data_IF_803556427385
#
_entry.id   IF_803556427385
#
_cell.length_a   1.000
_cell.length_b   1.000
_cell.length_c   1.000
_cell.angle_alpha   90.00
_cell.angle_beta   90.00
_cell.angle_gamma   90.00
#
_symmetry.space_group_name_H-M   'P 1'
#
loop_
_entity.id
_entity.type
_entity.pdbx_description
1 polymer ?
#
# COMPACT_ATOMS: atom_id res chain seq x y z
N UNK A 1 -13.29 -5.53 -0.02
CA UNK A 1 -13.32 -4.13 -0.45
C UNK A 1 -14.58 -3.61 -0.87
N UNK A 2 -15.15 -2.95 -0.27
CA UNK A 2 -16.45 -2.50 -0.76
C UNK A 2 -16.78 -1.71 -2.12
N UNK A 3 -17.10 -2.54 -2.95
CA UNK A 3 -16.96 -3.03 -4.67
C UNK A 3 -18.81 -1.52 -4.74
N UNK A 4 -18.85 -0.53 -3.98
CA UNK A 4 -20.02 0.57 -4.59
C UNK A 4 -19.97 1.82 -3.50
N UNK A 5 -18.99 2.05 -3.72
CA UNK A 5 -18.21 3.76 -3.27
C UNK A 5 -18.45 4.11 -4.65
N UNK A 6 -19.37 4.98 -4.32
CA UNK A 6 -19.33 5.87 -5.67
C UNK A 6 -18.50 7.06 -6.01
N UNK A 7 -17.16 7.27 -4.69
CA UNK A 7 -16.60 8.28 -4.84
C UNK A 7 -15.10 7.44 -5.28
N UNK A 8 -15.13 5.98 -5.48
CA UNK A 8 -14.10 5.75 -5.50
C UNK A 8 -14.24 4.89 -7.32
N UNK A 9 -12.84 5.68 -8.05
CA UNK A 9 -13.09 5.33 -9.52
C UNK A 9 -12.74 4.31 -9.74
N UNK A 10 -13.89 3.22 -10.20
CA UNK A 10 -13.99 1.65 -10.35
C UNK A 10 -12.69 1.90 -10.87
N UNK A 11 -11.70 0.97 -9.97
CA UNK A 11 -10.49 0.46 -10.74
C UNK A 11 -11.13 -0.48 -11.45
N UNK A 12 -10.54 -0.08 -12.62
CA UNK A 12 -10.80 -1.13 -14.18
C UNK A 12 -9.08 -1.95 -13.70
N UNK A 13 -9.60 -2.56 -13.43
CA UNK A 13 -8.65 -4.17 -12.95
C UNK A 13 -7.38 -3.49 -12.00
N UNK A 14 -7.37 -3.52 -10.67
CA UNK A 14 -6.69 -3.47 -10.13
C UNK A 14 -5.34 -4.51 -10.13
N UNK A 15 -4.23 -3.44 -10.10
CA UNK A 15 -3.56 -4.66 -10.44
C UNK A 15 -2.72 -6.00 -9.19
N UNK A 16 -2.03 -6.38 -8.77
CA UNK A 16 -1.79 -7.32 -7.80
C UNK A 16 -0.99 -6.99 -7.12
N UNK A 17 -0.43 -5.87 -6.82
CA UNK A 17 0.89 -4.84 -5.99
C UNK A 17 0.37 -4.10 -5.37
N UNK A 18 0.32 -4.11 -3.91
CA UNK A 18 0.19 -2.68 -3.24
C UNK A 18 1.23 -1.76 -2.69
N UNK A 19 1.31 -0.33 -3.04
CA UNK A 19 2.26 0.26 -2.32
C UNK A 19 2.06 0.33 -1.12
N UNK A 20 3.12 1.10 -0.44
CA UNK A 20 2.74 1.99 1.01
C UNK A 20 3.48 3.23 0.78
N UNK A 21 3.27 4.10 1.87
CA UNK A 21 4.50 5.37 1.09
C UNK A 21 5.94 5.52 0.96
N UNK A 22 6.46 4.63 1.57
CA UNK A 22 8.15 4.34 0.69
C UNK A 22 8.35 4.57 -0.36
N UNK A 23 7.17 3.08 -1.06
CA UNK A 23 7.44 3.00 -2.63
C UNK A 23 6.96 4.07 -2.81
N UNK A 24 5.97 4.69 -2.50
CA UNK A 24 4.93 5.80 -3.54
C UNK A 24 6.03 7.37 -3.91
N UNK A 25 6.77 7.05 -2.13
CA UNK A 25 8.07 8.14 -2.83
C UNK A 25 8.89 7.93 -3.36
N UNK A 26 9.15 6.50 -3.21
CA UNK A 26 10.69 5.93 -4.14
C UNK A 26 10.09 6.51 -5.62
N UNK A 27 9.12 6.18 -6.04
CA UNK A 27 8.65 6.38 -7.37
C UNK A 27 8.36 7.91 -7.88
N UNK A 28 8.39 8.73 -7.07
CA UNK A 28 8.18 9.94 -7.10
C UNK A 28 10.04 10.96 -7.22
N UNK A 29 10.77 9.58 -6.89
CA UNK A 29 11.85 10.02 -7.46
C UNK A 29 12.83 9.82 -8.47
N UNK A 30 12.85 11.02 -8.67
CA UNK A 30 13.72 10.60 -10.68
C UNK A 30 14.62 10.08 -10.55
N UNK A 31 15.13 10.15 -9.31
CA UNK A 31 16.91 9.37 -9.37
C UNK A 31 16.78 8.53 -8.91
N UNK A 32 15.65 7.52 -8.58
CA UNK A 32 15.28 6.16 -8.29
C UNK A 32 15.15 5.20 -9.52
N UNK A 33 15.81 4.52 -9.92
CA UNK A 33 15.71 3.84 -11.32
C UNK A 33 15.07 2.87 -10.96
N UNK A 34 15.17 2.02 -9.65
CA UNK A 34 14.98 0.72 -8.88
C UNK A 34 13.61 0.71 -9.27
N UNK A 35 12.66 1.53 -8.38
CA UNK A 35 11.42 2.38 -8.30
C UNK A 35 10.55 2.30 -9.11
N UNK A 36 11.49 3.39 -9.82
CA UNK A 36 10.74 3.73 -11.68
C UNK A 36 10.39 2.24 -12.50
N UNK A 37 12.15 1.29 -12.66
CA UNK A 37 11.63 -0.52 -13.29
C UNK A 37 10.35 -0.98 -12.51
N UNK A 38 10.59 -0.96 -11.28
CA UNK A 38 9.29 -1.57 -10.25
C UNK A 38 7.93 -1.23 -10.85
N UNK A 39 7.71 0.27 -10.60
CA UNK A 39 6.57 0.90 -10.80
C UNK A 39 5.78 0.38 -12.37
N UNK A 40 7.05 0.55 -13.34
CA UNK A 40 6.68 0.33 -14.84
C UNK A 40 6.19 -1.35 -14.90
N UNK A 41 6.50 -2.18 -14.48
CA UNK A 41 6.46 -3.56 -14.23
C UNK A 41 5.37 -4.25 -13.62
N UNK A 42 4.99 -3.20 -12.60
CA UNK A 42 3.91 -3.50 -11.88
C UNK A 42 2.55 -2.75 -12.88
N UNK A 43 2.72 -2.02 -12.83
CA UNK A 43 1.69 -1.42 -13.99
C UNK A 43 1.73 -2.35 -15.67
N UNK A 44 2.29 -3.46 -15.78
CA UNK A 44 2.00 -4.20 -16.77
C UNK A 44 1.19 -5.45 -16.65
N UNK A 45 0.86 -5.28 -15.12
CA UNK A 45 -0.49 -6.20 -14.52
C UNK A 45 -1.47 -6.13 -14.44
N UNK A 46 -1.76 -4.33 -13.83
CA UNK A 46 -2.56 -3.65 -13.73
C UNK A 46 -2.24 -2.19 -13.39
N UNK A 47 -3.30 -1.64 -12.64
CA UNK A 47 -2.84 -0.60 -11.90
C UNK A 47 -2.60 -0.75 -10.36
N UNK A 48 -1.27 -0.82 -9.84
CA UNK A 48 -0.57 -0.74 -8.15
C UNK A 48 -1.72 -0.20 -7.49
N UNK A 49 -2.11 -0.58 -6.48
CA UNK A 49 -3.18 -0.27 -5.06
C UNK A 49 -2.21 0.25 -4.48
N UNK A 50 -3.02 1.36 -3.84
CA UNK A 50 -2.28 2.70 -3.24
C UNK A 50 -3.85 2.97 -2.09
N UNK A 51 -3.69 2.74 -0.73
CA UNK A 51 -4.87 2.93 0.26
C UNK A 51 -4.49 4.59 0.30
N UNK A 52 -5.66 5.19 0.27
CA UNK A 52 -5.86 6.39 0.16
C UNK A 52 -5.15 7.08 1.58
N UNK A 53 -5.23 6.50 2.93
CA UNK A 53 -3.95 6.82 3.68
C UNK A 53 -2.53 6.90 3.96
N UNK A 54 -2.37 6.47 2.85
CA UNK A 54 -0.90 6.07 2.22
C UNK A 54 -0.14 7.45 1.45
N UNK A 55 -1.44 8.13 0.44
CA UNK A 55 -1.39 9.17 -0.19
C UNK A 55 -1.08 10.47 1.22
N UNK A 56 -1.57 10.23 2.12
CA UNK A 56 -1.69 11.55 3.16
C UNK A 56 -0.22 11.36 3.60
N UNK A 57 0.58 10.50 4.05
CA UNK A 57 1.69 9.59 4.41
C UNK A 57 2.78 10.97 3.15
N UNK A 58 2.91 9.89 2.24
CA UNK A 58 3.56 10.24 1.24
C UNK A 58 3.55 11.87 0.72
N UNK A 59 1.96 12.55 0.89
CA UNK A 59 2.10 14.04 0.25
C UNK A 59 2.41 15.45 1.38
N UNK A 60 3.79 15.69 0.99
CA UNK A 60 4.17 16.98 2.21
C UNK A 60 4.01 18.12 1.55
N UNK A 61 3.39 18.23 0.47
CA UNK A 61 3.62 19.66 -0.65
C UNK A 61 4.80 19.72 -1.18
N UNK A 62 5.65 20.77 -1.90
CA UNK A 62 6.92 21.14 -2.61
C UNK A 62 6.78 21.09 -3.56
N UNK A 63 7.88 20.46 -4.37
CA UNK A 63 8.07 20.42 -5.68
C UNK A 63 8.42 18.43 -5.94
N UNK A 64 8.07 18.16 -4.92
CA UNK A 64 7.96 16.28 -5.22
C UNK A 64 6.79 16.20 -5.15
N UNK A 65 5.75 16.83 -5.39
CA UNK A 65 3.59 17.13 -5.27
C UNK A 65 3.41 17.01 -6.67
N UNK A 66 4.54 17.00 -7.59
CA UNK A 66 4.02 16.94 -9.37
C UNK A 66 4.17 15.86 -9.77
N UNK A 67 5.54 15.04 -8.79
CA UNK A 67 5.66 13.81 -9.52
C UNK A 67 5.24 12.68 -8.69
N UNK A 68 5.01 12.79 -7.46
CA UNK A 68 3.63 12.34 -6.80
C UNK A 68 2.13 11.97 -7.38
N UNK A 69 1.61 13.27 -7.81
CA UNK A 69 0.62 13.36 -8.67
C UNK A 69 0.57 12.36 -9.86
N UNK A 70 1.59 12.76 -10.52
CA UNK A 70 1.95 11.67 -11.83
C UNK A 70 2.24 10.46 -11.60
N UNK A 71 2.13 10.09 -10.95
CA UNK A 71 2.59 8.23 -10.02
C UNK A 71 1.54 8.06 -9.75
N UNK A 72 0.21 8.39 -9.11
CA UNK A 72 -0.47 8.28 -8.50
C UNK A 72 -1.92 8.15 -9.74
N UNK A 73 -1.37 8.52 -10.96
CA UNK A 73 -2.41 8.55 -12.35
C UNK A 73 -2.15 6.96 -12.57
N UNK A 74 -0.95 6.39 -12.45
CA UNK A 74 -1.37 5.18 -12.98
C UNK A 74 -1.44 3.79 -11.72
N UNK A 75 -1.96 4.84 -10.42
CA UNK A 75 -2.54 3.71 -9.32
C UNK A 75 -4.12 3.83 -9.59
N UNK A 76 -4.13 2.88 -8.65
CA UNK A 76 -5.85 2.66 -8.00
C UNK A 76 -5.43 2.98 -6.44
N UNK A 77 -6.56 4.47 -6.71
CA UNK A 77 -6.37 4.10 -4.74
C UNK A 77 -7.69 4.58 -4.38
N UNK A 78 -7.45 3.09 -3.47
CA UNK A 78 -8.92 3.31 -2.64
C UNK A 78 -9.33 3.52 -1.42
N UNK A 79 -10.27 4.21 -1.43
CA UNK A 79 -10.86 5.36 0.01
C UNK A 79 -11.77 4.99 0.48
N UNK A 80 -12.34 3.76 0.03
CA UNK A 80 -13.39 3.40 0.66
C UNK A 80 -13.48 2.45 1.89
N UNK A 81 -13.06 2.45 2.96
CA UNK A 81 -12.74 1.33 4.18
C UNK A 81 -13.74 1.60 5.35
N UNK A 82 -14.48 0.47 5.72
CA UNK A 82 -15.85 0.48 6.79
C UNK A 82 -14.87 0.52 7.90
N UNK A 83 -16.05 0.93 9.11
CA UNK A 83 -15.74 0.76 10.22
C UNK A 83 -14.73 -0.44 10.83
N UNK A 84 -15.79 -1.96 10.25
CA UNK A 84 -15.06 -2.93 10.37
C UNK A 84 -13.88 -3.37 10.12
N UNK A 85 -13.33 -3.05 9.00
CA UNK A 85 -12.02 -2.93 8.52
C UNK A 85 -11.02 -1.96 9.18
N UNK A 86 -11.54 -1.29 9.49
CA UNK A 86 -10.77 -0.62 10.56
C UNK A 86 -10.63 -1.05 12.12
N UNK A 87 -11.59 -1.63 12.50
CA UNK A 87 -11.19 -2.57 13.83
C UNK A 87 -10.54 -3.80 13.92
N UNK A 88 -10.36 -4.33 11.73
CA UNK A 88 -10.08 -5.60 11.70
C UNK A 88 -8.11 -4.86 12.17
N UNK A 89 -7.42 -3.61 11.55
CA UNK A 89 -6.64 -3.19 11.41
C UNK A 89 -6.24 -2.99 13.01
N UNK A 90 -7.16 -1.85 13.85
CA UNK A 90 -6.59 -2.13 15.11
C UNK A 90 -5.95 -3.58 15.59
N UNK A 91 -7.07 -4.65 16.21
CA UNK A 91 -6.57 -5.70 16.38
C UNK A 91 -5.23 -6.88 15.58
N UNK A 92 -5.06 -6.14 14.48
CA UNK A 92 -3.86 -6.39 13.49
C UNK A 92 -2.57 -6.03 14.01
N UNK A 93 -2.71 -4.61 14.31
CA UNK A 93 -1.43 -3.70 14.60
C UNK A 93 -1.48 -4.08 16.29
N UNK A 94 -2.45 -4.44 16.67
CA UNK A 94 -2.37 -5.28 18.17
C UNK A 94 -1.67 -6.52 18.98
N UNK A 95 -1.76 -7.29 17.51
CA UNK A 95 -1.10 -8.74 17.95
C UNK A 95 0.38 -8.76 17.25
N UNK A 96 0.70 -7.63 16.32
CA UNK A 96 1.99 -7.32 15.83
C UNK A 96 3.19 -7.76 16.62
N UNK A 97 3.98 -9.01 16.05
CA UNK A 97 5.13 -8.93 16.62
C UNK A 97 6.22 -7.84 16.28
N UNK A 98 6.05 -6.57 16.66
CA UNK A 98 6.93 -5.14 15.87
C UNK A 98 8.25 -5.30 17.12
N UNK A 99 9.39 -4.70 16.20
CA UNK A 99 10.19 -3.99 16.63
C UNK A 99 10.03 -3.39 18.03
N UNK A 100 10.67 -3.57 19.81
CA UNK A 100 9.90 -2.58 20.87
C UNK A 100 10.17 -1.43 20.98
N UNK A 101 11.25 -0.70 19.92
CA UNK A 101 11.21 0.52 19.64
C UNK A 101 10.64 1.55 18.05
N UNK A 102 9.70 0.69 17.65
CA UNK A 102 8.93 1.03 16.54
C UNK A 102 7.38 1.32 17.68
N UNK A 103 6.81 2.36 17.14
CA UNK A 103 4.94 2.37 17.14
C UNK A 103 4.81 1.53 16.15
N UNK A 104 3.51 1.50 16.47
CA UNK A 104 2.40 0.75 15.48
C UNK A 104 1.51 1.48 14.49
N UNK A 105 2.14 1.68 13.52
CA UNK A 105 1.50 1.91 12.33
C UNK A 105 0.04 1.29 11.42
N UNK A 106 -1.31 1.99 12.02
CA UNK A 106 -2.44 1.93 11.40
C UNK A 106 -2.35 1.89 9.75
N UNK A 107 -1.74 2.66 9.19
CA UNK A 107 -1.64 2.82 7.77
C UNK A 107 -0.53 1.61 7.44
N UNK A 108 0.24 1.11 7.88
CA UNK A 108 0.69 0.20 7.92
C UNK A 108 0.08 -1.40 7.95
N UNK A 109 -0.74 -0.91 8.84
CA UNK A 109 -2.14 -2.30 8.52
C UNK A 109 -2.60 -2.51 7.93
N UNK A 110 -3.42 -1.18 7.90
CA UNK A 110 -4.27 -1.14 6.18
C UNK A 110 -3.79 -1.61 4.77
N UNK A 111 -2.37 -1.38 4.56
CA UNK A 111 -2.21 -1.98 3.46
C UNK A 111 -1.37 -3.11 3.74
N UNK A 112 -1.19 -4.13 4.81
CA UNK A 112 -1.05 -5.49 4.34
C UNK A 112 -2.81 -5.99 4.44
N UNK A 113 -3.83 -5.41 5.51
CA UNK A 113 -4.94 -6.11 5.59
C UNK A 113 -5.76 -5.54 3.69
N UNK A 114 -5.77 -4.61 2.98
CA UNK A 114 -5.89 -4.23 1.42
C UNK A 114 -5.14 -5.37 0.51
N UNK A 115 -3.55 -5.45 0.93
CA UNK A 115 -3.13 -6.67 -0.18
C UNK A 115 -3.47 -8.03 0.30
N UNK A 116 -4.26 -8.48 1.10
CA UNK A 116 -4.46 -9.96 1.46
C UNK A 116 -6.46 -9.76 1.29
N UNK A 117 -6.52 -8.78 1.11
CA UNK A 117 -8.38 -9.06 0.38
C UNK A 117 -8.57 -8.01 -1.08
N UNK A 118 -7.48 -8.03 -1.77
CA UNK A 118 -7.67 -8.23 -3.43
C UNK A 118 -6.65 -9.34 -3.64
N UNK A 119 -6.01 -10.22 -3.26
CA UNK A 119 -5.35 -11.24 -3.90
C UNK A 119 -4.15 -10.49 -4.18
N UNK A 120 -3.45 -10.10 -3.72
CA UNK A 120 -1.96 -8.98 -4.05
C UNK A 120 -1.05 -10.36 -3.98
N UNK A 121 -0.02 -9.67 -5.01
CA UNK A 121 1.35 -11.04 -4.91
C UNK A 121 1.99 -10.02 -4.70
N UNK A 122 1.84 -8.65 -4.22
CA UNK A 122 3.45 -8.37 -3.81
C UNK A 122 3.00 -6.78 -2.82
N UNK A 123 3.75 -6.82 -2.03
CA UNK A 123 3.08 -5.52 -1.43
C UNK A 123 5.00 -4.79 -1.53
N UNK A 124 4.87 -3.75 -2.28
CA UNK A 124 6.06 -2.43 -2.53
C UNK A 124 6.41 -1.69 -0.97
N UNK A 125 7.37 -1.73 -0.47
CA UNK A 125 7.22 -1.06 0.96
C UNK A 125 9.04 -0.68 0.98
N UNK A 126 9.13 0.67 2.21
CA UNK A 126 10.57 0.98 2.44
C UNK A 126 11.01 0.19 4.32
N UNK A 127 9.58 -0.58 4.47
CA UNK A 127 9.63 -1.27 6.08
C UNK A 127 9.30 -2.34 5.99
N UNK A 128 10.01 -3.49 5.22
CA UNK A 128 9.66 -5.12 4.97
C UNK A 128 9.31 -5.82 6.44
N UNK A 129 10.20 -5.36 7.22
CA UNK A 129 9.95 -6.33 9.05
C UNK A 129 8.36 -5.79 9.49
N UNK A 130 7.74 -4.57 9.10
CA UNK A 130 6.44 -4.22 9.96
C UNK A 130 5.61 -4.99 9.17
N UNK A 131 5.74 -5.09 7.93
CA UNK A 131 4.49 -5.52 6.99
C UNK A 131 4.56 -6.39 7.21
N UNK A 132 5.87 -7.26 6.99
CA UNK A 132 5.68 -8.88 7.33
C UNK A 132 5.09 -8.98 9.04
N UNK A 133 5.60 -8.81 9.78
CA UNK A 133 4.96 -8.54 11.09
C UNK A 133 3.05 -8.51 11.31
N UNK A 134 3.01 -7.79 10.26
CA UNK A 134 1.56 -7.30 10.27
C UNK A 134 0.67 -8.56 8.77
N UNK A 135 1.39 -9.23 8.00
CA UNK A 135 0.89 -10.04 6.95
C UNK A 135 0.82 -10.89 7.55
N UNK A 136 1.88 -11.72 9.04
CA UNK A 136 1.93 -13.02 9.72
C UNK A 136 0.45 -12.83 10.57
N UNK A 137 -0.30 -11.73 10.83
CA UNK A 137 -1.47 -11.72 11.86
C UNK A 137 -2.66 -11.77 11.07
N UNK A 138 -2.49 -12.30 9.65
CA UNK A 138 -4.03 -12.24 8.97
C UNK A 138 -3.67 -13.65 8.05
N UNK A 139 -4.96 -14.45 7.92
CA UNK A 139 -5.04 -15.58 7.73
C UNK A 139 -5.11 -15.89 5.90
N UNK A 140 -4.28 -16.12 5.20
CA UNK A 140 -4.35 -15.58 3.91
C UNK A 140 -3.25 -15.29 3.00
N UNK A 141 -2.46 -14.93 3.79
CA UNK A 141 -1.52 -13.91 3.35
C UNK A 141 -0.04 -14.70 2.87
N UNK A 142 0.35 -15.78 2.94
CA UNK A 142 1.28 -16.72 2.74
C UNK A 142 1.69 -16.63 1.24
N UNK A 143 1.25 -16.26 0.49
CA UNK A 143 1.24 -16.33 -0.98
C UNK A 143 1.77 -14.77 -1.64
N UNK A 144 1.67 -14.03 -0.45
CA UNK A 144 2.20 -12.58 -0.73
C UNK A 144 3.84 -11.97 -0.28
N UNK A 145 4.21 -11.48 -1.50
CA UNK A 145 5.98 -11.52 -1.02
C UNK A 145 5.76 -9.74 -0.71
N UNK A 146 6.74 -9.83 -0.06
CA UNK A 146 7.20 -8.01 0.56
C UNK A 146 8.10 -7.72 -0.56
N UNK A 147 8.38 -6.99 -0.60
CA UNK A 147 9.53 -6.27 -1.37
C UNK A 147 10.03 -5.23 -0.85
N UNK A 148 11.01 -4.81 -0.72
CA UNK A 148 12.04 -3.73 -0.04
C UNK A 148 12.27 -2.71 -1.35
N UNK A 149 12.23 -1.55 -1.15
CA UNK A 149 12.20 -0.62 -1.87
C UNK A 149 13.05 0.76 -1.46
#
# INVERSE_FOLDING_TARGET
MNRGCPTCPDADSPGDVVYDAGMLIAVADPGDRRAGVLHAESCLTGRPVVPAPVVAQAWRGGARTAYLARALKDCAVVCCYTEAEWRRVGELIGRADLNPKKRPDPVGGLVALTAVEIDARIVATSDQDDIQAYLDQIHGSQAITVLGV
#
